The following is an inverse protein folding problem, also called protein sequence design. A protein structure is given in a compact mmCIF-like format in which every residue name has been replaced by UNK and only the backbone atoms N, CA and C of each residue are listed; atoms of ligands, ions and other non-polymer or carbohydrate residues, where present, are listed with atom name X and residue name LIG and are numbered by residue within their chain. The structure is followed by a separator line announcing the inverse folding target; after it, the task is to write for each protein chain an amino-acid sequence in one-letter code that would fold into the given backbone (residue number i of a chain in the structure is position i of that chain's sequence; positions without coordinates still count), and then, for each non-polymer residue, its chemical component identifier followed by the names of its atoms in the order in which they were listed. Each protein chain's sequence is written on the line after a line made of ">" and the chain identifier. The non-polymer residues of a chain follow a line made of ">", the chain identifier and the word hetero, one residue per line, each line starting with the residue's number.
data_IF_700133078441
#
_entry.id   IF_700133078441
#
_cell.length_a   1.000
_cell.length_b   1.000
_cell.length_c   1.000
_cell.angle_alpha   90.00
_cell.angle_beta   90.00
_cell.angle_gamma   90.00
#
_symmetry.space_group_name_H-M   'P 1'
#
loop_
_entity.id
_entity.type
_entity.pdbx_description
1 polymer ?
#
# COMPACT_ATOMS: atom_id res chain seq x y z
N UNK A 1 -18.32 19.41 -22.54
CA UNK A 1 -17.22 19.22 -21.62
C UNK A 1 -18.48 18.96 -20.62
N UNK A 2 -18.37 17.60 -20.16
CA UNK A 2 -19.23 17.03 -19.14
C UNK A 2 -18.52 17.01 -17.65
N UNK A 3 -18.57 17.62 -16.48
CA UNK A 3 -18.14 17.45 -15.96
C UNK A 3 -18.65 16.50 -14.72
N UNK A 4 -18.47 15.26 -14.49
CA UNK A 4 -18.80 14.03 -14.17
C UNK A 4 -17.90 14.29 -12.82
N UNK A 5 -19.54 14.86 -11.61
CA UNK A 5 -18.72 14.76 -10.04
C UNK A 5 -19.19 13.38 -9.92
N UNK A 6 -18.22 12.38 -9.50
CA UNK A 6 -17.63 11.26 -8.59
C UNK A 6 -18.12 11.74 -7.44
N UNK A 7 -19.18 11.55 -6.80
CA UNK A 7 -19.52 11.36 -5.47
C UNK A 7 -19.06 10.24 -4.81
N UNK A 8 -18.46 9.90 -3.76
CA UNK A 8 -18.40 8.67 -3.30
C UNK A 8 -19.72 7.79 -2.55
N UNK A 9 -19.87 6.79 -3.14
CA UNK A 9 -21.15 6.24 -2.20
C UNK A 9 -20.73 4.57 -2.97
N UNK A 10 -19.70 4.21 -3.20
CA UNK A 10 -19.56 2.96 -4.01
C UNK A 10 -18.58 1.80 -3.28
N UNK A 11 -18.25 2.37 -2.09
CA UNK A 11 -17.44 1.00 -1.04
C UNK A 11 -18.79 0.24 0.00
N UNK A 12 -19.88 0.86 -0.28
CA UNK A 12 -20.63 0.16 0.57
C UNK A 12 -21.54 -1.29 -0.51
N UNK A 13 -21.46 -1.08 -1.40
CA UNK A 13 -22.68 -2.24 -2.54
C UNK A 13 -21.61 -3.37 -2.53
N UNK A 14 -20.41 -3.45 -2.62
CA UNK A 14 -19.55 -4.63 -2.73
C UNK A 14 -19.46 -5.41 -1.50
N UNK A 15 -20.24 -5.20 -0.34
CA UNK A 15 -19.90 -6.22 0.74
C UNK A 15 -21.33 -6.83 0.64
N UNK A 16 -22.33 -6.52 -0.31
CA UNK A 16 -23.78 -7.22 -0.40
C UNK A 16 -24.04 -8.19 -1.38
N UNK A 17 -23.40 -7.76 -2.19
CA UNK A 17 -22.97 -9.56 -2.83
C UNK A 17 -22.87 -10.69 -2.32
N UNK A 18 -23.39 -10.99 -0.78
CA UNK A 18 -23.30 -12.29 -0.45
C UNK A 18 -24.19 -13.10 -1.11
N UNK A 19 -23.78 -13.94 -2.18
CA UNK A 19 -24.64 -14.95 -2.46
C UNK A 19 -25.27 -15.41 -1.43
N UNK A 20 -26.91 -15.76 -1.65
CA UNK A 20 -27.27 -16.53 -0.73
C UNK A 20 -26.44 -17.86 -0.70
N UNK A 21 -25.46 -18.27 0.16
CA UNK A 21 -25.12 -20.30 0.22
C UNK A 21 -26.07 -20.60 1.20
N UNK A 22 -26.82 -21.58 0.48
CA UNK A 22 -27.50 -22.57 0.74
C UNK A 22 -27.85 -23.23 2.15
N UNK A 23 -28.11 -22.52 3.17
CA UNK A 23 -28.63 -22.48 4.41
C UNK A 23 -28.34 -24.59 4.84
N UNK A 24 -27.26 -24.83 4.52
CA UNK A 24 -26.59 -26.22 5.01
C UNK A 24 -25.37 -26.26 6.36
N UNK A 25 -25.75 -26.41 7.07
CA UNK A 25 -24.95 -26.62 8.81
C UNK A 25 -24.39 -25.70 8.59
N UNK A 26 -24.88 -24.10 9.58
CA UNK A 26 -24.06 -23.88 10.09
C UNK A 26 -23.82 -24.45 11.62
N UNK A 27 -22.64 -25.42 11.38
CA UNK A 27 -21.90 -26.42 12.12
C UNK A 27 -21.33 -25.00 13.10
N UNK A 28 -21.32 -26.08 14.34
CA UNK A 28 -21.11 -24.89 15.60
C UNK A 28 -19.66 -23.98 15.13
N UNK A 29 -19.69 -23.26 15.89
CA UNK A 29 -18.65 -21.70 16.02
C UNK A 29 -17.58 -22.63 16.77
N UNK A 30 -16.86 -22.92 16.17
CA UNK A 30 -16.08 -24.14 16.56
C UNK A 30 -14.49 -22.59 16.70
N UNK A 31 -14.33 -22.52 17.97
CA UNK A 31 -14.10 -21.46 18.39
C UNK A 31 -12.16 -22.04 17.72
N UNK A 32 -11.81 -20.36 16.61
CA UNK A 32 -10.73 -20.65 15.94
C UNK A 32 -9.65 -20.85 16.51
N UNK A 33 -9.06 -21.70 16.87
CA UNK A 33 -7.81 -21.78 17.88
C UNK A 33 -6.68 -20.47 17.67
N UNK A 34 -7.20 -19.47 16.45
CA UNK A 34 -6.45 -18.34 16.01
C UNK A 34 -6.87 -17.43 16.93
N UNK A 35 -8.08 -17.22 17.49
CA UNK A 35 -8.57 -16.53 18.29
C UNK A 35 -7.13 -15.56 19.45
N UNK A 36 -7.38 -14.45 19.61
CA UNK A 36 -6.24 -13.83 20.17
C UNK A 36 -6.24 -11.96 20.18
N UNK A 37 -5.27 -11.86 21.08
CA UNK A 37 -4.40 -10.60 20.47
C UNK A 37 -3.49 -11.08 19.73
N UNK A 38 -2.73 -9.88 19.15
CA UNK A 38 -1.14 -10.49 18.45
C UNK A 38 -0.90 -8.79 17.91
N UNK A 39 0.73 -8.98 18.11
CA UNK A 39 1.43 -8.26 17.10
C UNK A 39 1.81 -8.46 16.34
N UNK A 40 2.24 -8.11 14.80
CA UNK A 40 3.15 -8.56 13.98
C UNK A 40 4.02 -7.48 13.62
N UNK A 41 4.99 -8.12 12.71
CA UNK A 41 6.54 -7.34 11.90
C UNK A 41 6.29 -7.89 11.14
N UNK A 42 6.75 -6.92 9.78
CA UNK A 42 7.14 -7.37 8.32
C UNK A 42 8.54 -6.90 8.20
N UNK A 43 9.23 -7.42 8.05
CA UNK A 43 10.63 -6.80 7.79
C UNK A 43 10.74 -6.25 6.35
N UNK A 44 10.28 -7.34 5.47
CA UNK A 44 10.45 -6.59 4.15
C UNK A 44 8.87 -7.22 3.60
N UNK A 45 8.20 -6.03 2.67
CA UNK A 45 7.20 -6.04 1.94
C UNK A 45 7.95 -6.62 0.79
N UNK A 46 7.77 -7.84 -0.13
CA UNK A 46 8.94 -8.38 -0.81
C UNK A 46 8.93 -8.00 -2.33
N UNK A 47 7.66 -6.89 -2.40
CA UNK A 47 7.63 -6.77 -4.23
C UNK A 47 7.41 -5.25 -4.26
N UNK A 48 7.67 -4.52 -2.77
CA UNK A 48 7.19 -2.98 -3.24
C UNK A 48 8.36 -2.10 -2.68
N UNK A 49 9.56 -2.65 -3.79
CA UNK A 49 10.90 -2.32 -3.80
C UNK A 49 11.14 -0.96 -3.44
N UNK A 50 9.99 -0.12 -4.38
CA UNK A 50 9.91 1.28 -4.26
C UNK A 50 9.33 2.24 -2.93
N UNK A 51 9.12 1.21 -1.57
CA UNK A 51 8.83 1.72 -0.20
C UNK A 51 9.00 0.89 0.47
N UNK A 52 10.81 0.63 0.58
CA UNK A 52 11.30 -0.19 1.92
C UNK A 52 10.79 0.12 2.98
N UNK A 53 10.51 -0.69 3.82
CA UNK A 53 10.19 -0.25 5.51
C UNK A 53 9.70 -1.22 6.40
N UNK A 54 10.02 -0.82 7.75
CA UNK A 54 9.60 -2.29 8.69
C UNK A 54 8.25 -1.95 9.09
N UNK A 55 7.35 -2.66 8.88
CA UNK A 55 5.94 -2.54 8.98
C UNK A 55 5.79 -3.48 10.05
N UNK A 56 4.65 -2.78 11.64
CA UNK A 56 4.55 -3.01 12.63
C UNK A 56 3.08 -3.17 13.29
N UNK A 57 2.92 -3.48 13.93
CA UNK A 57 0.98 -3.37 14.45
C UNK A 57 0.72 -4.14 15.28
N UNK A 58 -0.60 -4.07 15.92
CA UNK A 58 -1.25 -5.30 16.60
C UNK A 58 -2.67 -5.56 15.96
N UNK A 59 -3.35 -6.85 16.19
CA UNK A 59 -4.28 -7.11 15.73
C UNK A 59 -5.17 -7.74 16.93
N UNK A 60 -6.32 -8.29 16.62
CA UNK A 60 -6.92 -9.30 17.17
C UNK A 60 -8.10 -10.47 16.16
N UNK A 61 -8.08 -11.33 16.67
CA UNK A 61 -8.63 -12.13 15.65
C UNK A 61 -10.17 -13.04 17.46
N UNK A 62 -10.91 -12.92 16.64
CA UNK A 62 -12.25 -13.17 17.61
C UNK A 62 -12.73 -14.97 17.05
N UNK A 63 -13.44 -15.75 18.29
CA UNK A 63 -13.46 -17.23 18.39
C UNK A 63 -14.52 -17.51 16.80
N UNK A 64 -15.33 -16.47 16.21
CA UNK A 64 -15.62 -16.07 14.72
C UNK A 64 -14.99 -16.89 13.83
N UNK A 65 -13.74 -16.42 13.98
CA UNK A 65 -12.46 -16.44 12.61
C UNK A 65 -12.44 -14.89 12.27
N UNK A 66 -13.00 -14.36 12.53
CA UNK A 66 -13.13 -12.71 12.00
C UNK A 66 -11.59 -12.12 12.76
N UNK A 67 -10.72 -11.37 11.85
CA UNK A 67 -9.63 -10.53 12.53
C UNK A 67 -9.35 -9.47 11.98
N UNK A 68 -9.29 -8.26 12.83
CA UNK A 68 -8.95 -6.93 12.68
C UNK A 68 -7.08 -6.55 12.96
N UNK A 69 -6.84 -5.73 12.19
CA UNK A 69 -5.58 -5.14 12.72
C UNK A 69 -5.34 -3.52 11.60
N UNK A 70 -4.74 -2.84 12.70
CA UNK A 70 -3.69 -2.00 12.59
C UNK A 70 -2.31 -1.86 12.65
N UNK A 71 -1.87 -1.07 11.44
CA UNK A 71 -0.23 -1.15 11.68
C UNK A 71 0.20 0.26 11.28
N UNK A 72 1.82 0.56 11.30
CA UNK A 72 2.42 1.53 11.35
C UNK A 72 3.92 1.01 10.32
N UNK A 73 4.05 1.62 9.42
CA UNK A 73 5.16 1.49 8.42
C UNK A 73 6.14 2.54 8.49
N UNK A 74 7.29 2.15 8.99
CA UNK A 74 8.21 3.31 8.81
C UNK A 74 9.30 2.71 7.57
N UNK A 75 9.28 3.63 6.85
CA UNK A 75 10.19 3.95 5.52
C UNK A 75 12.06 4.07 5.74
N UNK A 76 12.56 3.02 5.35
CA UNK A 76 13.82 3.15 5.17
C UNK A 76 14.34 3.84 4.23
N UNK A 77 15.38 4.79 4.45
CA UNK A 77 15.96 5.52 3.70
C UNK A 77 16.85 4.51 2.72
N UNK A 78 16.31 4.80 1.32
CA UNK A 78 17.30 4.10 0.08
C UNK A 78 17.61 4.94 -0.54
N UNK A 79 18.88 5.20 -0.97
CA UNK A 79 19.65 5.71 -2.19
C UNK A 79 18.52 5.48 -3.35
N UNK A 80 18.25 6.44 -4.01
CA UNK A 80 18.02 6.04 -5.98
C UNK A 80 19.03 6.24 -6.38
N UNK A 81 19.44 5.48 -7.44
CA UNK A 81 21.01 5.52 -8.42
C UNK A 81 20.63 6.79 -9.31
N UNK A 82 19.50 7.28 -9.54
CA UNK A 82 19.49 8.08 -10.93
C UNK A 82 19.32 10.05 -9.84
N UNK A 83 18.23 9.90 -8.84
CA UNK A 83 17.71 11.18 -8.67
C UNK A 83 18.91 11.12 -7.03
N UNK A 84 18.63 12.58 -7.32
CA UNK A 84 19.75 12.82 -5.74
C UNK A 84 18.30 13.22 -5.27
N UNK A 85 17.73 12.08 -3.97
CA UNK A 85 16.84 12.51 -3.03
C UNK A 85 17.55 12.85 -1.72
N UNK A 86 16.62 13.53 -1.44
CA UNK A 86 17.13 14.12 0.13
C UNK A 86 16.31 14.57 1.27
N UNK A 87 16.23 14.30 2.38
CA UNK A 87 15.10 14.52 3.47
C UNK A 87 13.88 13.66 2.84
N UNK A 88 14.21 11.86 2.69
CA UNK A 88 12.99 11.07 2.45
C UNK A 88 12.24 11.07 3.74
N UNK A 89 10.80 11.76 3.72
CA UNK A 89 10.30 11.35 5.06
C UNK A 89 9.11 10.49 4.74
N UNK A 90 8.43 9.72 5.45
CA UNK A 90 7.34 9.06 5.26
C UNK A 90 6.73 8.19 6.20
N UNK A 91 5.40 8.00 6.00
CA UNK A 91 4.60 6.77 7.08
C UNK A 91 3.72 5.91 6.51
N UNK A 92 3.14 4.94 6.73
CA UNK A 92 2.34 4.23 5.96
C UNK A 92 1.20 3.84 6.72
N UNK A 93 0.38 4.03 7.12
CA UNK A 93 -1.06 3.61 7.92
C UNK A 93 -1.62 2.33 7.38
N UNK A 94 -2.03 1.34 7.99
CA UNK A 94 -2.09 -0.12 7.34
C UNK A 94 -3.43 -0.79 8.24
N UNK A 95 -4.67 -0.75 7.77
CA UNK A 95 -5.87 -1.47 8.51
C UNK A 95 -6.04 -2.66 7.56
N UNK A 96 -6.37 -3.93 8.09
CA UNK A 96 -6.73 -4.66 7.73
C UNK A 96 -7.76 -5.82 8.42
N UNK A 97 -8.57 -6.40 7.65
CA UNK A 97 -10.31 -6.87 7.97
C UNK A 97 -9.54 -8.55 7.59
N UNK A 98 -9.68 -9.62 8.38
CA UNK A 98 -9.67 -10.95 7.41
C UNK A 98 -10.27 -12.16 7.96
N UNK A 99 -10.76 -12.71 7.00
CA UNK A 99 -11.75 -14.11 7.76
C UNK A 99 -10.89 -15.65 7.73
N UNK A 100 -10.53 -16.14 8.52
CA UNK A 100 -10.39 -17.93 8.66
C UNK A 100 -11.36 -18.76 7.75
N UNK A 101 -10.86 -19.05 7.11
CA UNK A 101 -11.56 -20.50 6.24
C UNK A 101 -11.38 -21.56 6.82
N UNK A 102 -12.73 -22.46 7.19
CA UNK A 102 -12.42 -23.80 7.60
C UNK A 102 -12.29 -23.95 9.12
N UNK A 103 -12.11 -25.03 9.82
CA UNK A 103 -11.67 -24.93 11.35
C UNK A 103 -10.06 -25.07 11.57
N UNK A 104 -9.88 -24.21 11.81
CA UNK A 104 -8.44 -24.16 12.05
C UNK A 104 -7.97 -24.75 13.22
N UNK A 105 -8.58 -25.24 14.16
CA UNK A 105 -7.99 -26.09 15.68
C UNK A 105 -7.16 -27.33 15.01
N UNK A 106 -7.30 -27.68 14.01
CA UNK A 106 -6.66 -29.19 13.55
C UNK A 106 -5.47 -29.09 12.24
N UNK A 107 -5.14 -28.07 11.94
CA UNK A 107 -4.70 -27.72 10.75
C UNK A 107 -3.43 -26.47 11.06
N UNK A 108 -2.33 -26.84 10.72
CA UNK A 108 -0.66 -26.02 11.19
C UNK A 108 -1.03 -25.31 10.26
N UNK A 109 -1.92 -25.42 9.50
CA UNK A 109 -1.82 -24.18 8.06
C UNK A 109 -3.37 -23.35 7.96
N UNK A 110 -3.55 -22.06 8.24
CA UNK A 110 -4.95 -21.62 8.72
C UNK A 110 -5.39 -20.69 7.02
N UNK A 111 -5.64 -21.10 6.35
CA UNK A 111 -5.92 -20.32 5.65
C UNK A 111 -6.83 -19.18 5.35
N UNK A 112 -7.09 -17.36 5.03
CA UNK A 112 -7.75 -16.82 5.06
C UNK A 112 -8.21 -16.15 4.14
N UNK A 113 -9.10 -14.93 3.99
CA UNK A 113 -9.53 -13.82 3.14
C UNK A 113 -9.62 -12.69 3.65
N UNK A 114 -9.39 -11.80 3.04
CA UNK A 114 -9.15 -10.71 3.73
C UNK A 114 -8.97 -9.74 2.87
N UNK A 115 -9.68 -8.28 3.53
CA UNK A 115 -9.51 -6.74 2.93
C UNK A 115 -8.05 -6.08 3.57
N UNK A 116 -7.92 -5.32 2.68
CA UNK A 116 -6.05 -4.08 3.30
C UNK A 116 -6.60 -2.84 3.06
N UNK A 117 -6.47 -1.72 3.76
CA UNK A 117 -6.35 -0.67 3.60
C UNK A 117 -5.38 0.21 3.81
N UNK A 118 -4.44 -0.04 2.67
CA UNK A 118 -3.19 1.42 3.60
C UNK A 118 -3.29 2.88 2.62
N UNK A 119 -2.30 3.42 3.57
CA UNK A 119 -2.28 4.93 3.47
C UNK A 119 -0.94 5.50 3.71
N UNK A 120 -0.11 5.83 2.59
CA UNK A 120 1.44 6.26 2.55
C UNK A 120 1.09 7.72 2.63
N UNK A 121 1.90 8.43 3.18
CA UNK A 121 2.61 10.45 3.05
C UNK A 121 3.94 9.85 2.95
N UNK A 122 4.36 10.28 1.87
CA UNK A 122 5.97 10.51 1.46
C UNK A 122 5.93 11.83 1.04
N UNK A 123 7.01 12.65 1.66
CA UNK A 123 7.80 13.67 1.33
C UNK A 123 9.06 13.73 1.42
N UNK A 124 9.85 14.26 0.23
CA UNK A 124 11.10 14.31 -0.19
C UNK A 124 11.90 15.55 -0.95
N UNK A 125 13.16 15.83 -0.96
CA UNK A 125 13.38 16.77 -2.42
C UNK A 125 14.02 15.73 -3.15
N UNK A 126 14.19 16.29 -4.07
CA UNK A 126 14.52 15.59 -5.88
C UNK A 126 15.51 16.48 -6.43
N UNK A 127 16.46 16.29 -6.67
CA UNK A 127 17.26 17.38 -7.98
C UNK A 127 17.04 16.85 -8.99
N UNK A 128 16.62 17.33 -10.22
CA UNK A 128 16.05 17.03 -11.51
C UNK A 128 16.26 17.94 -12.58
N UNK A 129 16.67 17.13 -13.82
CA UNK A 129 17.01 18.20 -14.91
C UNK A 129 15.75 18.59 -15.40
N UNK A 130 15.63 20.00 -15.43
CA UNK A 130 15.08 20.63 -16.57
C UNK A 130 14.73 21.63 -17.49
N UNK A 131 14.03 21.81 -18.98
CA UNK A 131 14.31 22.44 -19.45
C UNK A 131 13.46 23.78 -19.67
N UNK A 132 14.06 24.80 -19.36
CA UNK A 132 13.49 25.94 -20.00
C UNK A 132 13.16 26.16 -21.77
N UNK A 133 12.29 26.40 -21.79
CA UNK A 133 12.00 26.68 -23.56
C UNK A 133 12.41 28.33 -23.30
N UNK A 134 13.85 28.57 -24.52
CA UNK A 134 14.03 29.59 -25.19
C UNK A 134 13.46 29.92 -26.43
N UNK A 135 13.64 31.15 -26.64
CA UNK A 135 12.50 31.77 -27.92
C UNK A 135 12.78 31.02 -29.11
N UNK A 136 14.08 30.18 -29.08
CA UNK A 136 15.15 29.41 -30.21
C UNK A 136 14.67 28.02 -30.41
N UNK A 137 13.80 27.33 -31.19
CA UNK A 137 13.87 26.01 -30.46
C UNK A 137 15.52 24.70 -30.95
N UNK A 138 16.49 25.77 -31.20
CA UNK A 138 17.84 25.29 -31.38
C UNK A 138 18.76 25.02 -30.07
N UNK A 139 18.25 25.90 -28.94
CA UNK A 139 18.97 26.60 -27.49
C UNK A 139 18.20 26.18 -26.51
N UNK A 140 17.03 24.77 -26.35
CA UNK A 140 17.00 24.54 -25.33
C UNK A 140 18.16 24.76 -24.20
N UNK A 141 18.18 25.01 -22.98
CA UNK A 141 19.13 24.72 -21.72
C UNK A 141 18.30 24.08 -20.73
N UNK A 142 19.69 23.26 -20.67
CA UNK A 142 18.93 22.21 -19.16
C UNK A 142 19.84 23.24 -18.14
N UNK A 143 19.20 23.23 -16.98
CA UNK A 143 19.59 23.13 -15.31
C UNK A 143 18.85 22.30 -14.56
N UNK A 144 19.49 21.95 -13.27
CA UNK A 144 19.27 21.49 -12.61
C UNK A 144 18.51 22.16 -11.71
N UNK A 145 17.03 21.37 -11.06
CA UNK A 145 16.40 22.21 -10.00
C UNK A 145 15.72 21.31 -8.46
N UNK A 146 15.93 22.06 -7.67
CA UNK A 146 15.64 21.14 -6.49
C UNK A 146 13.94 21.21 -5.94
N UNK A 147 13.46 20.34 -6.02
CA UNK A 147 11.63 20.36 -6.44
C UNK A 147 11.58 19.53 -5.06
N UNK A 148 10.47 19.83 -4.39
CA UNK A 148 10.32 19.26 -3.40
C UNK A 148 8.58 18.61 -3.89
N UNK A 149 8.77 17.24 -3.12
CA UNK A 149 7.85 16.13 -3.71
C UNK A 149 7.26 15.61 -2.89
N UNK A 150 5.49 15.95 -2.51
CA UNK A 150 4.53 15.22 -1.90
C UNK A 150 3.56 14.42 -2.57
N UNK A 151 3.83 12.98 -2.51
CA UNK A 151 2.95 12.43 -2.53
C UNK A 151 2.44 11.68 -1.30
N UNK A 152 0.94 11.44 -1.91
CA UNK A 152 0.02 10.22 -0.98
C UNK A 152 -0.45 9.30 -1.89
N UNK A 153 -0.38 8.46 -1.01
CA UNK A 153 -0.94 6.98 -1.63
C UNK A 153 -1.52 5.77 -0.89
N UNK A 154 -3.07 5.83 -1.53
CA UNK A 154 -4.06 5.24 -0.95
C UNK A 154 -4.37 4.05 -2.00
N UNK A 155 -4.07 2.84 -1.09
CA UNK A 155 -4.28 1.65 -1.73
C UNK A 155 -5.30 0.53 -1.10
N UNK A 156 -5.99 -0.07 -1.97
CA UNK A 156 -7.01 -1.33 -0.86
C UNK A 156 -7.34 -2.23 -2.13
N UNK A 157 -6.88 -3.27 -1.16
CA UNK A 157 -6.59 -4.78 -1.99
C UNK A 157 -6.91 -5.78 -1.36
N UNK A 158 -7.64 -6.76 -1.94
CA UNK A 158 -8.56 -8.05 -1.57
C UNK A 158 -7.52 -9.23 -1.45
N UNK A 159 -7.01 -9.71 0.14
CA UNK A 159 -5.81 -10.65 0.22
C UNK A 159 -6.32 -11.98 0.14
N UNK A 160 -5.71 -12.87 0.06
CA UNK A 160 -5.50 -14.30 0.12
C UNK A 160 -3.85 -14.39 0.70
N UNK A 161 -4.18 -15.28 2.06
CA UNK A 161 -2.89 -15.53 2.48
C UNK A 161 -3.12 -16.97 3.24
N UNK A 162 -1.96 -17.29 4.34
CA UNK A 162 -1.97 -18.75 4.86
C UNK A 162 -1.13 -18.30 5.91
N UNK A 163 -1.73 -18.26 7.57
CA UNK A 163 -1.09 -18.58 8.24
C UNK A 163 -0.48 -19.96 9.28
N UNK A 164 0.86 -20.13 9.87
CA UNK A 164 1.48 -20.88 10.33
C UNK A 164 1.52 -20.98 11.64
N UNK A 165 0.76 -21.62 12.72
CA UNK A 165 1.20 -20.90 13.88
C UNK A 165 2.52 -22.49 14.69
N UNK A 166 2.94 -21.57 15.88
CA UNK A 166 3.57 -22.59 16.46
C UNK A 166 3.81 -21.42 17.99
N UNK A 167 2.83 -22.14 18.53
CA UNK A 167 2.30 -21.64 20.18
C UNK A 167 2.30 -20.69 20.14
N UNK A 168 2.64 -19.78 20.53
CA UNK A 168 2.91 -18.01 21.06
C UNK A 168 3.57 -17.49 18.92
N UNK A 169 3.73 -18.08 18.60
CA UNK A 169 4.71 -17.09 17.27
C UNK A 169 3.48 -17.84 16.03
N UNK A 170 3.62 -16.69 15.27
CA UNK A 170 3.03 -17.37 13.94
C UNK A 170 3.80 -16.94 12.65
N UNK A 171 3.73 -17.33 11.13
CA UNK A 171 4.35 -16.54 10.18
C UNK A 171 3.20 -17.20 8.85
N UNK A 172 2.99 -15.75 8.56
CA UNK A 172 2.11 -15.30 7.62
C UNK A 172 2.63 -15.19 6.27
N UNK A 173 1.67 -15.50 5.23
CA UNK A 173 1.99 -15.15 3.91
C UNK A 173 0.84 -15.00 3.30
N UNK A 174 0.80 -13.56 2.39
CA UNK A 174 -0.69 -13.86 1.17
C UNK A 174 0.27 -13.02 0.33
N UNK A 175 -0.91 -13.07 -0.30
CA UNK A 175 -0.81 -12.44 -2.28
C UNK A 175 -2.43 -11.75 -1.87
N UNK A 176 -2.07 -10.68 -2.38
CA UNK A 176 -3.43 -9.59 -3.20
C UNK A 176 -3.18 -9.10 -4.11
N UNK A 177 -4.52 -8.76 -4.58
CA UNK A 177 -4.94 -7.78 -6.18
C UNK A 177 -6.00 -6.67 -5.62
N UNK A 178 -5.27 -4.75 -5.86
CA UNK A 178 -6.25 -4.28 -5.12
C UNK A 178 -5.78 -2.68 -5.97
N UNK A 179 -6.33 -1.70 -6.12
CA UNK A 179 -6.40 -0.77 -6.78
C UNK A 179 -5.43 0.54 -6.10
N UNK A 180 -4.51 1.20 -6.01
CA UNK A 180 -3.88 1.99 -6.31
C UNK A 180 -4.38 3.77 -6.76
N UNK A 181 -4.59 4.43 -5.78
CA UNK A 181 -4.95 5.86 -5.82
C UNK A 181 -3.64 6.50 -5.74
N UNK A 182 -3.00 7.09 -6.58
CA UNK A 182 -2.14 8.34 -6.04
C UNK A 182 -1.82 9.45 -6.36
N UNK A 183 -1.87 10.40 -5.67
CA UNK A 183 -1.26 11.66 -6.23
C UNK A 183 0.22 12.48 -5.23
N UNK A 184 0.54 12.42 -6.39
CA UNK A 184 1.93 13.22 -6.30
C UNK A 184 2.00 14.66 -6.40
N UNK A 185 2.58 15.74 -5.77
CA UNK A 185 2.42 17.41 -6.11
C UNK A 185 3.98 17.89 -6.00
N UNK A 186 4.59 18.87 -6.92
CA UNK A 186 5.65 18.79 -7.01
C UNK A 186 5.48 20.63 -6.59
N UNK A 187 7.11 20.74 -5.88
CA UNK A 187 6.75 22.40 -4.83
C UNK A 187 8.01 22.83 -5.40
N UNK A 188 8.34 23.66 -5.41
CA UNK A 188 9.05 24.77 -5.05
C UNK A 188 9.87 25.37 -6.13
N UNK A 189 9.44 24.33 -7.21
CA UNK A 189 10.08 25.25 -9.17
C UNK A 189 10.58 27.00 -8.98
N UNK A 190 11.70 26.83 -9.65
CA UNK A 190 11.97 28.27 -9.77
C UNK A 190 10.96 28.44 -10.79
N UNK A 191 11.18 28.12 -11.85
CA UNK A 191 10.03 27.90 -13.16
C UNK A 191 8.79 27.02 -13.08
N UNK A 192 8.28 27.23 -12.84
CA UNK A 192 6.57 26.18 -12.75
C UNK A 192 6.19 25.94 -14.16
N UNK A 193 6.64 26.99 -15.15
CA UNK A 193 5.81 26.62 -16.99
C UNK A 193 7.06 25.47 -17.48
N UNK A 194 8.51 25.76 -17.01
CA UNK A 194 9.34 24.80 -17.76
C UNK A 194 9.05 23.08 -18.04
N UNK A 195 9.36 22.61 -18.83
CA UNK A 195 9.10 20.67 -18.61
C UNK A 195 10.57 20.53 -18.13
N UNK A 196 9.99 19.05 -17.72
CA UNK A 196 11.05 18.18 -17.45
C UNK A 196 12.27 17.67 -18.86
N UNK A 197 12.97 16.95 -18.42
CA UNK A 197 14.33 16.60 -18.80
C UNK A 197 13.99 15.46 -19.29
N UNK A 198 13.43 14.57 -19.89
CA UNK A 198 12.72 13.30 -19.70
C UNK A 198 11.75 12.90 -18.78
N UNK A 199 11.32 11.42 -18.94
CA UNK A 199 11.12 10.36 -17.67
C UNK A 199 11.93 10.46 -16.75
N UNK A 200 11.15 10.66 -15.25
CA UNK A 200 12.59 9.80 -14.31
C UNK A 200 11.84 9.08 -14.17
N UNK A 201 13.46 7.97 -13.05
CA UNK A 201 13.09 6.61 -12.40
C UNK A 201 12.55 6.60 -11.24
N UNK A 202 12.40 7.74 -10.51
CA UNK A 202 11.69 7.19 -8.91
C UNK A 202 10.00 7.11 -9.57
N UNK A 203 9.38 6.46 -8.92
CA UNK A 203 8.47 6.05 -8.99
C UNK A 203 7.18 7.51 -9.28
N UNK A 204 8.19 8.75 -8.55
CA UNK A 204 7.45 10.00 -8.29
C UNK A 204 7.35 11.19 -9.11
N UNK A 205 8.08 10.19 -10.42
CA UNK A 205 8.88 10.68 -11.89
C UNK A 205 7.96 9.98 -12.77
N UNK A 206 7.87 8.83 -12.79
CA UNK A 206 7.75 8.39 -14.10
C UNK A 206 6.62 8.87 -14.93
N UNK A 207 5.77 9.90 -14.94
CA UNK A 207 5.24 11.03 -15.64
C UNK A 207 5.26 12.40 -15.47
N UNK A 208 6.17 12.60 -15.69
CA UNK A 208 6.66 14.18 -15.45
C UNK A 208 5.44 15.20 -15.83
N UNK A 209 4.72 14.49 -16.80
CA UNK A 209 3.92 15.58 -17.60
C UNK A 209 2.67 15.49 -17.18
N UNK A 210 1.85 14.39 -16.72
CA UNK A 210 0.85 14.40 -15.09
C UNK A 210 1.02 14.12 -14.20
N UNK A 211 1.25 15.11 -13.44
CA UNK A 211 1.52 14.72 -11.73
C UNK A 211 0.76 14.49 -11.40
N UNK A 212 -0.50 14.26 -12.09
CA UNK A 212 -1.74 14.48 -10.98
C UNK A 212 -2.36 13.03 -11.17
N UNK A 213 -2.79 12.47 -9.77
CA UNK A 213 -4.00 11.46 -9.74
C UNK A 213 -3.92 10.05 -10.26
N UNK A 214 -3.06 9.18 -10.29
CA UNK A 214 -2.81 8.31 -11.09
C UNK A 214 -3.44 6.88 -10.28
N UNK A 215 -4.41 6.14 -11.56
CA UNK A 215 -5.30 4.53 -10.55
C UNK A 215 -4.48 3.58 -11.34
N UNK A 216 -4.07 2.68 -10.65
CA UNK A 216 -3.20 1.67 -11.15
C UNK A 216 -3.41 0.39 -9.98
N UNK A 217 -3.47 -1.02 -11.08
CA UNK A 217 -4.07 -1.91 -10.15
C UNK A 217 -2.34 -2.62 -9.36
N UNK A 218 -2.73 -3.06 -8.24
CA UNK A 218 -1.70 -3.61 -7.10
C UNK A 218 -1.62 -5.08 -6.77
N UNK A 219 -0.73 -5.21 -6.56
CA UNK A 219 -0.23 -6.31 -6.15
C UNK A 219 0.76 -6.59 -4.93
N UNK A 220 0.23 -6.44 -3.82
CA UNK A 220 0.95 -6.94 -2.79
C UNK A 220 1.11 -8.71 -2.58
N UNK A 221 2.54 -8.78 -2.10
CA UNK A 221 2.82 -9.71 -1.28
C UNK A 221 4.27 -10.07 -0.28
N UNK A 222 4.10 -10.35 0.85
CA UNK A 222 4.63 -10.01 1.87
C UNK A 222 4.26 -11.35 2.66
N UNK A 223 5.24 -11.18 3.79
CA UNK A 223 5.35 -11.96 5.02
C UNK A 223 5.67 -11.44 6.21
N UNK A 224 5.08 -11.91 7.26
CA UNK A 224 4.74 -11.20 8.62
C UNK A 224 5.33 -12.48 9.19
N UNK A 225 5.76 -11.83 10.46
CA UNK A 225 5.60 -12.61 11.84
C UNK A 225 4.98 -11.95 12.87
N UNK A 226 4.26 -13.27 13.48
CA UNK A 226 2.83 -12.68 14.63
C UNK A 226 3.40 -13.02 16.02
N UNK A 227 3.67 -12.76 16.97
CA UNK A 227 3.54 -12.67 18.55
C UNK A 227 2.08 -12.63 18.92
N UNK A 228 1.89 -14.04 19.51
CA UNK A 228 -0.02 -13.80 19.96
C UNK A 228 -0.16 -13.97 21.55
N UNK A 229 -1.08 -13.24 22.82
CA UNK A 229 -1.12 -13.38 23.85
C UNK A 229 -2.47 -13.71 24.29
#
# INVERSE_FOLDING_TARGET
>A
MVKLRFRGCWLVTLLCLATPIPAQQIADSTVSAMAGNYLFLSPFKVVDQVNPGVLYGVGKIWSSGYGMEIGHLWLLPIPEEREQITDLRGHRLHLGVRRYLGNTNDRPLAPYMGLRLDHLRRDHRAVVPIIAPDNTPADAYTYADSIRVTARITTLNGLVGWESRHGRFSVDMFVGLGIRWRRVVQLDRIHPEDAYFGEGNAEDFFDYSDPARQTTFSIPLDLRFFYRW
#
